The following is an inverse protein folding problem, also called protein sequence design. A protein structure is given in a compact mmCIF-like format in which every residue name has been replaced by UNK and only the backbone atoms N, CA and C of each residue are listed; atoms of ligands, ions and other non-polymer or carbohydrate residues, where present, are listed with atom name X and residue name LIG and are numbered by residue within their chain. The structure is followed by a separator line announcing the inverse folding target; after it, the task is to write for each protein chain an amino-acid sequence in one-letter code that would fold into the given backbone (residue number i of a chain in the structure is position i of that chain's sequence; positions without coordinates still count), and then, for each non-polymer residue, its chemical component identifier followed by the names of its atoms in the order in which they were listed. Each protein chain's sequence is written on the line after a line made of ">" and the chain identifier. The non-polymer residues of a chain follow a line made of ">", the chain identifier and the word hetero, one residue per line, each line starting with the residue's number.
data_IF_227206638488
#
_entry.id   IF_227206638488
#
_cell.length_a   1.000
_cell.length_b   1.000
_cell.length_c   1.000
_cell.angle_alpha   90.00
_cell.angle_beta   90.00
_cell.angle_gamma   90.00
#
_symmetry.space_group_name_H-M   'P 1'
#
loop_
_entity.id
_entity.type
_entity.pdbx_description
1 polymer ?
#
# COMPACT_ATOMS: atom_id res chain seq x y z
N UNK A 1 -0.75 -4.02 -14.58
CA UNK A 1 0.43 -4.51 -16.03
C UNK A 1 1.29 -2.87 -16.45
N UNK A 2 1.02 -2.22 -16.24
CA UNK A 2 2.06 -0.86 -16.41
C UNK A 2 2.38 -0.31 -15.10
N UNK A 3 2.62 -0.79 -13.97
CA UNK A 3 3.46 -0.71 -12.81
C UNK A 3 4.45 -1.10 -12.96
N UNK A 4 5.41 -2.50 -13.71
CA UNK A 4 6.66 -2.66 -13.94
C UNK A 4 7.80 -1.72 -14.80
N UNK A 5 7.27 -0.68 -14.91
CA UNK A 5 7.87 -0.17 -16.27
C UNK A 5 7.46 1.14 -16.66
N UNK A 6 7.47 2.03 -15.33
CA UNK A 6 6.99 3.51 -15.57
C UNK A 6 7.37 4.33 -16.68
N UNK A 7 8.66 4.07 -17.71
CA UNK A 7 9.41 4.32 -18.55
C UNK A 7 8.28 4.24 -19.96
N UNK A 8 7.99 2.75 -20.05
CA UNK A 8 7.09 2.72 -20.85
C UNK A 8 5.49 3.02 -20.66
N UNK A 9 5.01 3.32 -19.53
CA UNK A 9 3.65 3.40 -19.09
C UNK A 9 3.03 5.26 -19.63
N UNK A 10 4.44 6.02 -19.49
CA UNK A 10 4.11 7.49 -19.24
C UNK A 10 3.69 7.68 -20.71
N UNK A 11 4.41 7.19 -22.00
CA UNK A 11 4.25 7.72 -23.32
C UNK A 11 2.57 7.22 -23.97
N UNK A 12 2.34 5.70 -23.23
CA UNK A 12 1.14 5.35 -23.52
C UNK A 12 -0.45 6.61 -23.03
N UNK A 13 0.11 6.49 -21.89
CA UNK A 13 -0.82 7.46 -20.85
C UNK A 13 -0.61 8.99 -21.73
N UNK A 14 -0.21 9.35 -21.98
CA UNK A 14 0.34 10.78 -22.83
C UNK A 14 -0.30 10.65 -23.89
N UNK A 15 -0.67 9.55 -24.83
CA UNK A 15 -0.92 9.43 -25.44
C UNK A 15 -2.54 9.21 -25.72
N UNK A 16 -3.42 8.51 -24.70
CA UNK A 16 -4.52 8.40 -24.20
C UNK A 16 -5.03 9.39 -24.26
N UNK A 17 -4.04 10.58 -23.73
CA UNK A 17 -5.07 11.82 -23.24
C UNK A 17 -4.99 13.03 -24.28
N UNK A 18 -4.07 12.59 -25.12
CA UNK A 18 -4.09 13.76 -26.24
C UNK A 18 -4.86 13.28 -27.45
N UNK A 19 -5.20 11.74 -27.21
CA UNK A 19 -6.27 11.46 -28.24
C UNK A 19 -7.76 11.42 -27.71
N UNK A 20 -7.91 11.54 -26.73
CA UNK A 20 -8.89 12.16 -25.76
C UNK A 20 -9.34 13.24 -26.27
N UNK A 21 -8.51 14.22 -25.91
CA UNK A 21 -8.65 16.03 -26.34
C UNK A 21 -8.91 15.85 -28.06
N UNK A 22 -8.20 15.35 -28.65
CA UNK A 22 -8.31 15.25 -30.26
C UNK A 22 -9.93 15.01 -29.97
N UNK A 23 -10.53 13.83 -29.38
CA UNK A 23 -11.89 13.49 -29.85
C UNK A 23 -12.73 14.88 -29.36
N UNK A 24 -12.73 15.15 -28.13
CA UNK A 24 -13.67 15.83 -27.63
C UNK A 24 -13.20 17.31 -28.50
N UNK A 25 -12.27 17.93 -29.09
CA UNK A 25 -11.88 19.35 -29.84
C UNK A 25 -12.91 18.91 -31.23
N UNK A 26 -12.92 17.79 -31.64
CA UNK A 26 -13.71 17.65 -33.01
C UNK A 26 -14.86 16.46 -32.81
N UNK A 27 -15.68 16.60 -32.02
CA UNK A 27 -17.10 16.06 -31.16
C UNK A 27 -17.68 17.12 -31.73
N UNK A 28 -18.49 17.04 -32.39
CA UNK A 28 -18.88 17.68 -33.02
C UNK A 28 -20.89 17.55 -33.35
N UNK A 29 -21.02 16.24 -32.27
CA UNK A 29 -22.14 15.45 -32.41
C UNK A 29 -23.47 16.03 -31.15
N UNK A 30 -24.56 15.86 -31.47
CA UNK A 30 -25.49 16.47 -29.99
C UNK A 30 -25.39 15.73 -29.08
N UNK A 31 -25.25 13.59 -29.58
CA UNK A 31 -24.87 13.01 -28.43
C UNK A 31 -23.72 13.07 -27.37
N UNK A 32 -24.22 12.92 -26.59
CA UNK A 32 -22.92 12.95 -25.47
C UNK A 32 -21.69 11.39 -26.33
N UNK A 33 -20.13 11.71 -25.42
CA UNK A 33 -19.66 10.31 -25.74
C UNK A 33 -20.37 9.25 -24.87
N UNK A 34 -19.45 8.23 -25.25
CA UNK A 34 -20.19 6.68 -24.65
C UNK A 34 -19.16 6.97 -22.98
N UNK A 35 -19.75 6.42 -22.28
CA UNK A 35 -19.09 6.71 -20.43
C UNK A 35 -17.89 5.77 -20.82
N UNK A 36 -17.76 4.78 -21.17
CA UNK A 36 -16.27 4.72 -21.21
C UNK A 36 -15.54 5.52 -21.94
N UNK A 37 -15.80 6.21 -22.40
CA UNK A 37 -14.46 7.46 -22.89
C UNK A 37 -13.84 8.27 -22.23
N UNK A 38 -14.98 8.61 -21.00
CA UNK A 38 -14.70 9.75 -19.74
C UNK A 38 -13.98 8.57 -18.90
N UNK A 39 -14.36 7.13 -18.87
CA UNK A 39 -13.43 6.55 -17.77
C UNK A 39 -12.22 6.05 -17.70
N UNK A 40 -11.66 6.31 -19.71
CA UNK A 40 -10.44 5.63 -19.83
C UNK A 40 -9.91 7.18 -20.11
N UNK A 41 -10.61 8.43 -20.20
CA UNK A 41 -9.38 9.83 -19.88
C UNK A 41 -9.39 9.53 -18.44
N UNK A 42 -10.19 9.50 -17.49
CA UNK A 42 -10.12 9.73 -15.97
C UNK A 42 -8.90 9.57 -15.65
N UNK A 43 -8.86 7.80 -15.63
CA UNK A 43 -8.00 6.93 -15.41
C UNK A 43 -6.94 7.18 -15.87
N UNK A 44 -6.92 7.63 -16.87
CA UNK A 44 -5.28 7.98 -17.93
C UNK A 44 -4.74 9.12 -17.15
N UNK A 45 -6.03 10.29 -16.84
CA UNK A 45 -5.15 11.30 -16.29
C UNK A 45 -4.82 10.80 -14.71
N UNK A 46 -5.46 10.35 -14.29
CA UNK A 46 -5.17 9.86 -12.60
C UNK A 46 -3.53 9.01 -12.66
N UNK A 47 -3.27 8.10 -13.52
CA UNK A 47 -1.99 7.32 -13.95
C UNK A 47 -1.21 8.12 -14.01
N UNK A 48 -1.53 9.07 -15.01
CA UNK A 48 0.05 9.93 -15.59
C UNK A 48 0.50 10.88 -14.79
N UNK A 49 -0.56 11.56 -13.74
CA UNK A 49 -0.16 12.67 -12.62
C UNK A 49 0.65 11.74 -11.21
N UNK A 50 -0.05 10.69 -11.12
CA UNK A 50 1.16 9.47 -10.21
C UNK A 50 2.40 9.20 -10.53
N UNK A 51 2.29 8.99 -12.08
CA UNK A 51 3.86 8.77 -12.49
C UNK A 51 4.38 9.98 -12.81
N UNK A 52 4.37 10.87 -13.07
CA UNK A 52 5.26 12.56 -13.41
C UNK A 52 6.09 12.69 -11.96
N UNK A 53 6.85 13.21 -12.12
CA UNK A 53 7.63 13.40 -11.18
C UNK A 53 7.60 14.98 -10.64
N UNK A 54 7.81 15.48 -12.03
CA UNK A 54 8.28 17.02 -12.79
C UNK A 54 7.06 17.93 -12.53
N UNK A 55 5.75 17.19 -12.28
CA UNK A 55 4.42 18.33 -12.21
C UNK A 55 4.02 17.91 -10.76
N UNK A 56 2.77 19.11 -10.25
CA UNK A 56 2.09 18.85 -9.56
C UNK A 56 0.87 18.14 -9.49
N UNK A 57 0.95 16.79 -8.73
CA UNK A 57 -0.27 16.15 -8.85
C UNK A 57 -1.70 16.50 -8.69
N UNK A 58 -2.25 17.53 -7.56
CA UNK A 58 -3.81 18.01 -7.66
C UNK A 58 -4.59 18.45 -9.04
N UNK A 59 -3.32 19.09 -9.98
CA UNK A 59 -4.65 19.65 -11.32
C UNK A 59 -4.85 18.28 -11.83
N UNK A 60 -4.45 17.20 -11.45
CA UNK A 60 -4.53 15.48 -12.34
C UNK A 60 -5.64 15.10 -11.63
N UNK A 61 -5.53 14.99 -10.32
CA UNK A 61 -6.45 14.31 -9.39
C UNK A 61 -7.90 15.26 -9.91
N UNK A 62 -7.79 16.53 -9.52
CA UNK A 62 -9.31 17.22 -10.16
C UNK A 62 -9.85 16.99 -11.58
N UNK A 63 -8.29 16.83 -12.82
CA UNK A 63 -9.39 16.85 -13.73
C UNK A 63 -9.72 15.11 -13.94
N UNK A 64 -9.30 14.33 -13.45
CA UNK A 64 -9.58 12.87 -13.55
C UNK A 64 -10.91 12.95 -12.54
N UNK A 65 -10.78 13.48 -11.43
CA UNK A 65 -12.28 13.30 -10.85
C UNK A 65 -13.66 13.72 -11.76
N UNK A 66 -12.96 15.19 -12.60
CA UNK A 66 -14.17 15.34 -13.44
C UNK A 66 -14.87 14.49 -14.43
N UNK A 67 -13.57 14.09 -15.09
CA UNK A 67 -14.07 13.09 -16.05
C UNK A 67 -14.88 11.53 -15.93
N UNK A 68 -14.31 11.20 -14.81
CA UNK A 68 -14.85 9.80 -13.88
C UNK A 68 -16.21 10.29 -13.39
N UNK A 69 -16.83 11.57 -12.81
CA UNK A 69 -17.97 11.49 -12.54
C UNK A 69 -18.54 11.64 -13.68
N UNK A 70 -18.10 12.40 -14.88
CA UNK A 70 -18.88 12.54 -16.84
C UNK A 70 -19.42 10.92 -16.79
N UNK A 71 -18.39 10.33 -16.41
CA UNK A 71 -18.22 8.61 -16.67
C UNK A 71 -19.91 7.99 -16.19
N UNK A 72 -20.13 8.80 -14.62
CA UNK A 72 -20.93 8.60 -13.85
C UNK A 72 -22.51 8.61 -14.13
N UNK A 73 -22.12 9.82 -14.69
CA UNK A 73 -23.58 10.53 -15.31
C UNK A 73 -24.27 9.94 -16.16
N UNK A 74 -23.06 9.73 -17.74
CA UNK A 74 -23.52 8.79 -18.34
C UNK A 74 -24.10 7.81 -18.43
N UNK A 75 -23.38 6.77 -17.42
CA UNK A 75 -24.02 5.84 -16.92
C UNK A 75 -25.26 5.20 -16.26
N UNK A 76 -25.77 6.66 -15.96
CA UNK A 76 -27.23 6.00 -15.27
C UNK A 76 -28.51 6.06 -16.55
N UNK A 77 -28.02 6.13 -18.22
CA UNK A 77 -28.43 6.25 -18.86
C UNK A 77 -28.14 4.81 -19.77
N UNK A 78 -26.81 4.70 -19.20
CA UNK A 78 -25.97 3.54 -20.09
C UNK A 78 -25.99 2.00 -18.75
N UNK A 79 -26.79 1.09 -19.04
CA UNK A 79 -27.17 -0.14 -18.13
C UNK A 79 -26.01 -0.91 -17.95
N UNK A 80 -24.87 -0.89 -17.66
CA UNK A 80 -23.58 -0.92 -17.67
C UNK A 80 -22.70 -1.04 -16.09
N UNK A 81 -23.48 -2.09 -14.96
CA UNK A 81 -22.73 -1.89 -13.55
C UNK A 81 -21.29 -2.74 -13.35
N UNK A 82 -20.94 -3.09 -14.54
CA UNK A 82 -19.35 -3.65 -14.65
C UNK A 82 -18.56 -2.48 -14.48
N UNK A 83 -19.01 -1.38 -15.91
CA UNK A 83 -18.37 0.06 -16.01
C UNK A 83 -18.30 0.57 -14.69
N UNK A 84 -19.76 1.05 -13.78
CA UNK A 84 -19.90 1.82 -12.56
C UNK A 84 -19.17 1.21 -11.74
N UNK A 85 -19.02 -0.10 -11.58
CA UNK A 85 -18.11 -0.39 -10.25
C UNK A 85 -16.67 0.20 -11.02
N UNK A 86 -16.07 -0.21 -12.20
CA UNK A 86 -14.90 0.26 -12.18
C UNK A 86 -14.37 1.97 -12.21
N UNK A 87 -15.27 2.63 -12.34
CA UNK A 87 -15.61 4.27 -12.09
C UNK A 87 -15.48 4.32 -10.43
N UNK A 88 -16.21 3.57 -9.60
CA UNK A 88 -16.23 3.90 -8.43
C UNK A 88 -15.06 3.32 -7.92
N UNK A 89 -14.49 2.29 -8.23
CA UNK A 89 -13.22 2.00 -7.74
C UNK A 89 -11.90 3.22 -8.21
N UNK A 90 -12.05 3.97 -9.68
CA UNK A 90 -11.20 4.20 -9.78
C UNK A 90 -11.51 6.08 -9.21
N UNK A 91 -12.97 6.14 -8.94
CA UNK A 91 -12.48 7.62 -7.75
C UNK A 91 -12.34 7.24 -6.38
N UNK A 92 -12.51 5.97 -5.72
CA UNK A 92 -11.83 5.89 -4.47
C UNK A 92 -10.33 5.91 -4.57
N UNK A 93 -9.93 5.58 -5.47
CA UNK A 93 -8.60 6.03 -5.63
C UNK A 93 -7.80 7.60 -5.63
N UNK A 94 -8.55 8.21 -6.70
CA UNK A 94 -8.52 9.61 -6.85
C UNK A 94 -9.02 9.98 -5.09
N UNK A 95 -9.77 9.88 -4.67
CA UNK A 95 -10.44 10.35 -3.35
C UNK A 95 -9.46 10.19 -1.79
N UNK A 96 -8.83 8.77 -2.05
CA UNK A 96 -7.83 8.50 -1.25
C UNK A 96 -6.16 9.58 -1.39
N UNK A 97 -6.10 9.69 -2.73
CA UNK A 97 -4.96 10.56 -3.08
C UNK A 97 -5.33 12.11 -2.79
N UNK A 98 -6.77 12.66 -2.72
CA UNK A 98 -6.96 13.99 -2.54
C UNK A 98 -7.12 14.08 -1.04
N UNK A 99 -7.52 12.83 0.03
CA UNK A 99 -8.04 13.21 0.93
C UNK A 99 -6.25 13.70 1.71
N UNK A 100 -5.44 12.69 1.22
CA UNK A 100 -4.18 12.53 1.72
C UNK A 100 -3.46 14.15 2.19
N UNK A 101 -4.09 14.70 0.69
CA UNK A 101 -3.45 16.01 1.05
C UNK A 101 -4.30 17.06 1.77
N UNK A 102 -5.03 16.44 2.03
CA UNK A 102 -6.42 17.26 3.07
C UNK A 102 -6.18 16.81 4.88
N UNK A 103 -4.61 16.16 5.21
CA UNK A 103 -4.97 15.54 6.13
C UNK A 103 -4.37 16.61 7.48
N UNK A 104 -5.07 16.35 8.35
CA UNK A 104 -4.91 17.17 9.85
C UNK A 104 -4.50 15.78 10.91
N UNK A 105 -3.81 16.13 11.62
CA UNK A 105 -3.26 15.24 12.94
C UNK A 105 -4.72 14.38 13.65
N UNK A 106 -5.74 15.06 13.63
CA UNK A 106 -7.04 14.81 14.47
C UNK A 106 -8.21 14.74 13.55
N UNK A 107 -8.36 14.76 12.51
CA UNK A 107 -9.41 14.93 11.24
C UNK A 107 -9.42 13.51 10.58
N UNK A 108 -9.99 12.62 10.03
CA UNK A 108 -10.27 11.97 9.04
C UNK A 108 -10.92 12.79 7.42
N UNK A 109 -10.81 12.88 6.81
CA UNK A 109 -11.53 13.81 5.81
C UNK A 109 -12.73 13.29 5.50
N UNK A 110 -13.68 13.68 4.91
CA UNK A 110 -14.52 13.42 4.78
C UNK A 110 -14.38 12.65 2.69
N UNK A 111 -13.25 13.08 2.52
CA UNK A 111 -13.37 12.12 1.01
C UNK A 111 -12.77 10.72 1.49
N UNK A 112 -11.94 10.31 2.31
CA UNK A 112 -11.25 9.13 2.63
C UNK A 112 -12.52 8.28 3.01
N UNK A 113 -13.50 8.74 3.87
CA UNK A 113 -14.80 8.14 4.51
C UNK A 113 -15.75 7.81 2.78
N UNK A 114 -15.30 8.77 2.23
CA UNK A 114 -16.35 8.76 0.67
C UNK A 114 -15.70 7.37 0.07
N UNK A 115 -14.19 7.46 0.15
CA UNK A 115 -13.64 6.35 -0.88
C UNK A 115 -13.90 5.16 -0.21
N UNK A 116 -13.53 4.64 1.27
CA UNK A 116 -14.04 3.46 1.52
C UNK A 116 -15.54 3.20 1.49
N UNK A 117 -16.43 4.28 1.29
CA UNK A 117 -17.69 3.42 1.43
C UNK A 117 -17.72 3.15 -0.37
N UNK A 118 -17.18 4.07 -1.28
CA UNK A 118 -17.37 3.34 -2.97
C UNK A 118 -16.53 2.08 -2.88
N UNK A 119 -15.23 1.79 -2.52
CA UNK A 119 -14.83 0.60 -1.98
C UNK A 119 -15.84 -0.54 -1.49
N UNK A 120 -16.53 -0.17 -0.45
CA UNK A 120 -16.97 -1.46 0.10
C UNK A 120 -18.45 -1.32 -1.11
N UNK A 121 -18.92 -0.70 -1.65
CA UNK A 121 -20.39 -0.94 -2.67
C UNK A 121 -19.53 -1.48 -3.88
N UNK A 122 -18.35 -0.94 -4.55
CA UNK A 122 -18.30 -1.58 -5.83
C UNK A 122 -17.54 -3.00 -5.11
N UNK A 123 -17.28 -3.94 -4.11
CA UNK A 123 -16.84 -4.95 -3.89
C UNK A 123 -17.92 -6.24 -3.43
N UNK A 124 -19.46 -4.96 -3.31
CA UNK A 124 -20.21 -5.85 -2.49
C UNK A 124 -21.20 -6.10 -4.00
N UNK A 125 -21.30 -5.72 -4.57
CA UNK A 125 -22.01 -4.92 -6.09
C UNK A 125 -21.60 -5.69 -7.30
N UNK A 126 -20.23 -6.29 -7.30
CA UNK A 126 -19.82 -6.40 -8.56
C UNK A 126 -18.58 -7.77 -7.92
N UNK A 127 -18.51 -8.24 -8.94
CA UNK A 127 -17.28 -9.68 -9.28
C UNK A 127 -16.16 -8.91 -9.40
N UNK A 128 -15.26 -7.98 -8.38
CA UNK A 128 -14.07 -7.58 -8.38
C UNK A 128 -13.19 -8.87 -8.21
N UNK A 129 -12.27 -8.58 -9.09
CA UNK A 129 -10.62 -9.84 -8.76
C UNK A 129 -10.21 -9.41 -7.50
N UNK A 130 -9.89 -9.96 -6.68
CA UNK A 130 -9.02 -10.30 -5.63
C UNK A 130 -7.65 -9.44 -5.93
N UNK A 131 -7.26 -9.29 -6.79
CA UNK A 131 -6.03 -8.52 -7.12
C UNK A 131 -6.01 -6.90 -6.64
N UNK A 132 -7.43 -6.54 -7.32
CA UNK A 132 -8.22 -5.17 -7.16
C UNK A 132 -8.38 -4.75 -5.72
N UNK A 133 -8.93 -5.67 -5.26
CA UNK A 133 -9.43 -5.70 -4.14
C UNK A 133 -8.30 -6.00 -3.02
N UNK A 134 -7.19 -6.58 -2.99
CA UNK A 134 -6.44 -6.55 -2.34
C UNK A 134 -5.38 -5.34 -2.74
N UNK A 135 -5.37 -4.68 -4.15
CA UNK A 135 -4.56 -3.24 -4.23
C UNK A 135 -5.63 -1.69 -3.42
N UNK A 136 -6.81 -2.17 -3.26
CA UNK A 136 -7.54 -1.17 -2.77
C UNK A 136 -7.39 -1.46 -1.03
N UNK A 137 -7.26 -2.49 -0.61
CA UNK A 137 -6.96 -2.81 0.93
C UNK A 137 -5.67 -2.35 1.30
N UNK A 138 -4.65 -2.20 0.09
CA UNK A 138 -2.87 -1.40 0.70
C UNK A 138 -3.33 -0.40 0.62
N UNK A 139 -4.10 0.84 -0.54
CA UNK A 139 -4.19 2.11 -0.65
C UNK A 139 -4.83 2.30 1.26
N UNK A 140 -6.03 2.06 0.94
CA UNK A 140 -6.56 2.05 2.64
C UNK A 140 -5.26 1.78 3.92
N UNK A 141 -4.76 0.91 3.88
CA UNK A 141 -4.16 0.88 4.96
C UNK A 141 -2.82 1.82 4.91
N UNK A 142 -2.54 2.13 3.85
CA UNK A 142 -1.29 3.50 3.47
C UNK A 142 -1.56 4.85 3.58
N UNK A 143 -2.81 4.57 3.55
CA UNK A 143 -3.74 6.02 3.48
C UNK A 143 -3.96 6.18 5.51
N UNK A 144 -4.41 4.79 5.88
CA UNK A 144 -4.29 5.09 7.36
C UNK A 144 -2.78 5.41 8.57
N UNK A 145 -2.11 4.92 7.44
CA UNK A 145 -0.53 5.66 8.26
C UNK A 145 -0.44 6.87 8.54
N UNK A 146 -0.82 7.35 7.68
CA UNK A 146 -0.68 9.01 7.54
C UNK A 146 -1.54 9.81 8.92
N UNK A 147 -2.13 9.04 9.57
CA UNK A 147 -2.34 9.29 10.52
C UNK A 147 -2.25 9.23 11.91
N UNK A 148 -1.74 10.42 12.99
CA UNK A 148 -0.97 10.15 14.43
C UNK A 148 -2.01 9.14 15.27
N UNK A 149 -2.84 9.06 15.74
CA UNK A 149 -4.07 8.86 16.41
C UNK A 149 -4.19 7.02 15.81
N UNK A 150 -4.16 6.46 17.04
CA UNK A 150 -4.76 4.82 16.46
C UNK A 150 -5.92 4.74 15.73
N UNK A 151 -7.51 5.70 16.33
CA UNK A 151 -8.65 5.82 16.36
C UNK A 151 -8.91 6.25 14.93
N UNK A 152 -7.94 7.14 14.48
CA UNK A 152 -8.26 7.28 13.07
C UNK A 152 -7.67 6.36 12.18
N UNK A 153 -6.51 5.66 12.33
CA UNK A 153 -5.70 4.73 11.93
C UNK A 153 -6.69 3.22 11.49
N UNK A 154 -6.94 2.95 12.72
CA UNK A 154 -7.79 1.90 12.98
C UNK A 154 -9.17 1.75 11.79
N UNK A 155 -9.55 2.52 11.66
CA UNK A 155 -10.96 2.54 10.72
C UNK A 155 -10.53 2.19 9.49
N UNK A 156 -9.16 2.28 8.54
CA UNK A 156 -8.54 2.35 7.38
C UNK A 156 -7.96 0.58 7.41
N UNK A 157 -7.22 0.18 8.79
CA UNK A 157 -6.33 -1.00 8.63
C UNK A 157 -7.60 -1.76 9.21
N UNK A 158 -8.33 -1.70 9.86
CA UNK A 158 -9.40 -3.02 10.09
C UNK A 158 -9.90 -3.31 9.25
N UNK A 159 -10.66 -2.06 8.23
CA UNK A 159 -11.23 -2.17 6.90
C UNK A 159 -10.21 -3.34 6.19
N UNK A 160 -9.14 -2.90 5.83
CA UNK A 160 -8.10 -3.84 4.93
C UNK A 160 -7.91 -5.20 5.41
N UNK A 161 -8.00 -5.15 6.76
CA UNK A 161 -7.39 -6.53 6.73
C UNK A 161 -8.64 -7.21 7.01
N UNK A 162 -9.52 -6.93 7.40
CA UNK A 162 -11.03 -7.68 7.09
C UNK A 162 -11.16 -8.19 5.40
N UNK A 163 -10.83 -6.96 4.68
CA UNK A 163 -11.05 -7.35 3.24
C UNK A 163 -9.72 -8.54 2.63
N UNK A 164 -9.20 -8.58 3.62
CA UNK A 164 -7.55 -9.33 3.00
C UNK A 164 -7.90 -10.95 3.82
N UNK A 165 -8.30 -10.83 4.76
CA UNK A 165 -8.63 -12.03 5.62
C UNK A 165 -10.06 -12.85 4.61
N UNK A 166 -10.68 -12.29 4.29
CA UNK A 166 -11.73 -12.61 3.56
C UNK A 166 -11.35 -13.42 2.23
N UNK A 167 -10.41 -12.55 1.67
CA UNK A 167 -9.72 -13.03 0.47
C UNK A 167 -8.67 -14.34 0.83
N UNK A 168 -8.05 -14.37 1.75
CA UNK A 168 -7.37 -15.91 2.38
C UNK A 168 -7.97 -16.59 3.10
N UNK A 169 -9.77 -15.99 3.01
CA UNK A 169 -10.85 -18.01 3.51
C UNK A 169 -10.77 -18.31 2.00
N UNK A 170 -10.72 -17.82 0.90
CA UNK A 170 -10.73 -18.23 0.02
C UNK A 170 -9.31 -18.52 -1.23
N UNK A 171 -8.83 -18.12 -0.52
CA UNK A 171 -7.52 -18.17 -1.74
C UNK A 171 -6.18 -18.43 -0.52
N UNK A 172 -6.22 -19.37 0.57
CA UNK A 172 -4.93 -18.92 1.63
C UNK A 172 -3.70 -18.83 0.78
N UNK A 173 -3.10 -19.42 -0.23
CA UNK A 173 -1.85 -18.93 -0.67
C UNK A 173 -1.60 -17.95 -1.26
N UNK A 174 -2.64 -16.86 -1.55
CA UNK A 174 -2.42 -15.74 -1.93
C UNK A 174 -1.58 -14.93 -1.50
N UNK A 175 -0.05 -14.79 -2.43
CA UNK A 175 0.73 -14.36 -1.70
C UNK A 175 0.97 -12.53 -1.67
N UNK A 176 -0.24 -11.88 -2.55
CA UNK A 176 -0.04 -10.73 -2.45
C UNK A 176 -1.19 -10.06 -1.12
N UNK A 177 -2.10 -11.28 -0.93
CA UNK A 177 -2.90 -11.02 0.04
C UNK A 177 -2.17 -11.05 1.62
N UNK A 178 -1.62 -11.81 1.61
CA UNK A 178 -0.39 -12.48 2.99
C UNK A 178 0.39 -11.35 2.95
N UNK A 179 1.33 -10.72 2.04
CA UNK A 179 2.27 -9.59 2.25
C UNK A 179 1.61 -8.16 2.48
N UNK A 180 0.34 -8.03 2.05
CA UNK A 180 -0.79 -6.65 2.67
C UNK A 180 -0.97 -6.60 3.68
N UNK A 181 -1.47 -7.84 4.27
CA UNK A 181 -1.87 -8.53 5.60
C UNK A 181 -0.91 -8.17 6.93
N UNK A 182 0.36 -8.61 6.26
CA UNK A 182 1.91 -8.33 7.16
C UNK A 182 2.16 -6.87 7.14
N UNK A 183 1.54 -6.59 6.47
CA UNK A 183 2.26 -4.87 6.04
C UNK A 183 1.16 -4.15 7.30
N UNK A 184 -0.11 -4.48 7.07
CA UNK A 184 -0.88 -4.22 8.31
C UNK A 184 -0.88 -4.42 9.88
N UNK A 185 -0.48 -5.21 10.02
CA UNK A 185 0.10 -5.88 11.36
C UNK A 185 1.69 -5.10 11.65
N UNK A 186 2.53 -4.97 10.83
CA UNK A 186 3.87 -4.12 10.80
C UNK A 186 3.42 -2.54 11.09
N UNK A 187 2.92 -1.96 10.29
CA UNK A 187 2.18 -0.64 10.68
C UNK A 187 1.36 -0.24 12.54
N UNK A 188 0.54 -1.09 12.76
CA UNK A 188 0.23 -1.19 14.44
C UNK A 188 1.33 -1.37 14.96
N UNK A 189 2.56 -2.21 14.66
CA UNK A 189 3.68 -2.56 15.82
C UNK A 189 4.65 -0.75 15.94
N UNK A 190 4.36 -0.02 14.65
CA UNK A 190 5.19 0.97 14.35
C UNK A 190 4.77 2.36 14.92
N UNK A 191 3.28 2.02 15.02
CA UNK A 191 2.01 3.06 15.96
C UNK A 191 2.74 2.41 17.67
N UNK A 192 2.98 1.40 17.80
CA UNK A 192 3.16 1.26 19.28
C UNK A 192 4.34 1.49 19.76
N UNK A 193 5.62 1.56 18.72
CA UNK A 193 6.67 1.64 19.15
C UNK A 193 6.91 3.42 19.15
N UNK A 194 6.31 4.00 18.05
CA UNK A 194 5.93 5.31 17.91
C UNK A 194 6.08 6.05 19.25
N UNK A 195 5.15 5.46 20.12
CA UNK A 195 4.17 5.88 21.66
C UNK A 195 4.98 5.35 22.63
N UNK A 196 5.93 4.50 22.90
CA UNK A 196 6.70 4.32 23.94
C UNK A 196 7.37 5.23 24.66
N UNK A 197 6.88 5.22 25.65
CA UNK A 197 6.99 6.20 26.47
C UNK A 197 8.62 5.97 26.37
N UNK A 198 9.35 7.02 26.91
CA UNK A 198 10.63 6.87 26.91
C UNK A 198 10.44 7.58 28.60
N UNK A 199 11.07 7.12 29.55
CA UNK A 199 11.31 7.03 30.36
C UNK A 199 12.77 7.36 30.55
N UNK A 200 12.76 8.94 31.01
CA UNK A 200 14.01 9.93 30.56
C UNK A 200 15.33 9.93 32.27
N UNK A 201 14.60 8.87 33.15
CA UNK A 201 14.88 8.62 34.10
C UNK A 201 15.51 7.42 34.11
N UNK A 202 15.55 6.30 33.00
CA UNK A 202 16.34 4.28 33.02
C UNK A 202 17.84 4.92 32.21
N UNK A 203 18.79 5.35 33.54
CA UNK A 203 20.19 5.15 33.65
C UNK A 203 20.63 4.04 33.22
N UNK A 204 21.19 3.31 32.07
CA UNK A 204 21.73 1.97 31.84
C UNK A 204 21.41 0.74 32.57
N UNK A 205 20.35 0.40 33.23
CA UNK A 205 19.53 -0.70 33.45
C UNK A 205 19.37 -1.44 32.14
N UNK A 206 20.24 -3.01 32.59
CA UNK A 206 19.38 -4.06 31.68
C UNK A 206 18.01 -4.15 31.36
N UNK A 207 17.44 -3.54 30.38
CA UNK A 207 16.05 -3.93 30.31
C UNK A 207 15.49 -5.24 30.55
N UNK A 208 14.45 -5.70 31.76
CA UNK A 208 14.51 -7.19 32.38
C UNK A 208 12.64 -7.40 32.20
N UNK A 209 12.00 -6.09 31.43
CA UNK A 209 10.51 -6.61 31.02
C UNK A 209 10.15 -5.49 29.71
N UNK A 210 9.57 -5.69 28.95
CA UNK A 210 8.88 -4.95 27.92
C UNK A 210 7.46 -4.01 28.42
N UNK A 211 7.67 -2.59 28.16
CA UNK A 211 6.16 -2.09 28.50
C UNK A 211 4.86 -2.60 27.65
N UNK A 212 3.87 -1.68 28.43
CA UNK A 212 2.63 -2.49 27.51
C UNK A 212 2.73 -1.98 26.02
N UNK A 213 3.23 -0.88 25.84
CA UNK A 213 3.10 -0.32 24.20
C UNK A 213 4.17 -1.56 23.61
N UNK A 214 5.40 -1.79 24.07
CA UNK A 214 6.04 -2.47 23.37
C UNK A 214 5.94 -4.36 23.39
N UNK A 215 4.71 -4.69 24.61
CA UNK A 215 4.20 -6.00 23.94
C UNK A 215 3.24 -5.73 23.25
N UNK A 216 2.42 -4.73 22.87
CA UNK A 216 1.67 -4.45 22.11
C UNK A 216 1.94 -4.56 20.83
N UNK A 217 3.55 -3.97 20.37
CA UNK A 217 4.18 -3.90 19.44
C UNK A 217 4.40 -5.17 18.66
N UNK A 218 5.16 -5.66 19.78
CA UNK A 218 5.62 -7.42 20.50
C UNK A 218 4.65 -8.40 19.37
N UNK A 219 3.41 -8.37 19.97
CA UNK A 219 2.32 -8.58 19.51
C UNK A 219 2.06 -8.73 17.59
N UNK A 220 1.93 -7.49 17.69
CA UNK A 220 1.71 -7.19 16.14
C UNK A 220 2.94 -7.87 14.84
N UNK A 221 4.09 -7.57 15.70
CA UNK A 221 5.39 -8.22 14.55
C UNK A 221 4.60 -9.46 14.49
N UNK A 222 4.96 -9.85 15.67
CA UNK A 222 4.70 -11.61 15.77
C UNK A 222 3.41 -12.19 14.59
N UNK A 223 2.58 -11.44 14.64
CA UNK A 223 1.69 -11.37 13.20
C UNK A 223 1.47 -11.22 11.93
N UNK A 224 2.62 -9.89 11.78
CA UNK A 224 3.13 -9.68 10.88
C UNK A 224 3.88 -10.63 10.20
N UNK A 225 4.66 -11.46 11.08
CA UNK A 225 5.79 -11.99 10.60
C UNK A 225 5.22 -13.49 10.28
N UNK A 226 4.24 -13.83 11.15
CA UNK A 226 3.31 -15.61 10.55
C UNK A 226 2.87 -14.78 8.94
N UNK A 227 2.47 -13.52 8.70
CA UNK A 227 1.56 -13.68 7.12
C UNK A 227 2.97 -13.20 5.91
N UNK A 228 4.07 -12.77 6.40
CA UNK A 228 5.24 -12.21 5.56
C UNK A 228 5.94 -13.90 5.43
N UNK A 229 6.14 -13.97 6.42
CA UNK A 229 7.44 -15.67 6.13
C UNK A 229 5.92 -16.33 5.41
N UNK A 230 4.59 -16.46 5.59
CA UNK A 230 3.38 -17.56 4.46
C UNK A 230 3.94 -17.08 3.11
N UNK A 231 3.64 -15.39 3.22
CA UNK A 231 4.08 -15.07 1.51
C UNK A 231 5.35 -15.41 0.97
N UNK A 232 6.67 -15.27 1.32
CA UNK A 232 8.23 -15.36 1.51
C UNK A 232 8.17 -17.11 0.95
N UNK A 233 7.36 -18.07 1.74
CA UNK A 233 7.35 -19.38 1.34
C UNK A 233 6.93 -19.75 0.51
N UNK A 234 5.68 -19.14 -0.33
CA UNK A 234 5.35 -19.81 -1.46
C UNK A 234 5.47 -19.15 -2.19
N UNK A 235 6.23 -17.42 -2.28
CA UNK A 235 6.85 -16.98 -3.51
C UNK A 235 8.34 -17.65 -4.06
N UNK A 236 9.24 -18.18 -2.80
CA UNK A 236 10.05 -18.96 -3.47
C UNK A 236 9.13 -20.30 -4.29
N UNK A 237 9.10 -21.00 -3.43
CA UNK A 237 8.11 -22.20 -4.05
C UNK A 237 8.09 -21.82 -5.66
N UNK A 238 7.47 -21.03 -5.67
CA UNK A 238 7.12 -19.98 -7.25
C UNK A 238 8.01 -19.55 -8.03
N UNK A 239 9.24 -19.30 -7.41
CA UNK A 239 10.56 -18.79 -8.19
C UNK A 239 10.01 -16.78 -8.54
N UNK A 240 9.07 -16.50 -7.87
CA UNK A 240 8.67 -14.71 -7.82
C UNK A 240 9.46 -14.23 -6.85
N UNK A 241 10.32 -14.51 -5.79
CA UNK A 241 10.90 -13.76 -5.17
C UNK A 241 11.01 -12.22 -5.62
N UNK A 242 10.92 -11.15 -4.37
CA UNK A 242 10.81 -9.98 -4.97
C UNK A 242 12.15 -9.23 -3.80
N UNK A 243 12.91 -8.21 -4.15
CA UNK A 243 13.41 -7.47 -2.68
C UNK A 243 12.70 -6.93 -1.87
N UNK A 244 11.85 -6.78 -2.31
CA UNK A 244 10.83 -5.78 -1.77
C UNK A 244 10.05 -6.91 -0.43
N UNK A 245 9.59 -8.33 -0.49
CA UNK A 245 9.33 -9.06 0.51
C UNK A 245 10.00 -10.05 1.12
N UNK A 246 11.93 -8.92 1.03
CA UNK A 246 12.85 -9.75 1.60
C UNK A 246 12.85 -9.00 2.71
N UNK A 247 12.96 -7.73 2.48
CA UNK A 247 13.22 -6.67 2.97
C UNK A 247 12.04 -6.17 3.79
N UNK A 248 10.68 -6.29 3.42
CA UNK A 248 9.62 -6.35 4.82
C UNK A 248 9.87 -7.73 5.72
N UNK A 249 10.06 -8.61 5.28
CA UNK A 249 10.31 -9.70 6.31
C UNK A 249 11.83 -8.97 7.27
N UNK A 250 13.09 -9.39 7.03
CA UNK A 250 14.05 -8.37 7.27
C UNK A 250 13.99 -7.09 8.37
N UNK A 251 12.84 -6.25 8.00
CA UNK A 251 12.14 -5.56 9.01
C UNK A 251 11.36 -5.80 10.26
N UNK A 252 10.54 -6.55 10.03
CA UNK A 252 10.15 -7.20 11.06
C UNK A 252 10.87 -8.12 11.69
N UNK A 253 11.97 -8.63 10.98
CA UNK A 253 12.83 -9.50 12.12
C UNK A 253 14.03 -8.40 13.05
N UNK A 254 14.14 -6.94 12.66
CA UNK A 254 15.02 -6.44 13.02
C UNK A 254 14.06 -5.76 14.24
N UNK A 255 12.94 -5.21 14.04
CA UNK A 255 11.81 -5.19 14.87
C UNK A 255 11.51 -5.59 16.41
N UNK A 256 11.58 -7.30 15.60
CA UNK A 256 11.13 -8.48 16.55
C UNK A 256 12.82 -8.62 17.21
N UNK A 257 14.14 -8.32 17.17
CA UNK A 257 15.00 -8.55 17.90
C UNK A 257 15.54 -7.13 18.51
N UNK A 258 14.61 -5.95 17.98
CA UNK A 258 14.92 -4.72 19.07
C UNK A 258 14.13 -5.03 20.61
N UNK A 259 12.87 -5.83 20.85
CA UNK A 259 11.83 -6.53 21.62
C UNK A 259 12.22 -7.25 22.14
N UNK A 260 13.35 -8.04 21.99
CA UNK A 260 13.68 -9.34 22.56
C UNK A 260 15.08 -9.41 23.71
N UNK A 261 14.75 -9.61 24.88
CA UNK A 261 15.52 -9.07 26.11
C UNK A 261 16.76 -10.09 25.90
N UNK A 262 16.67 -11.15 25.90
CA UNK A 262 17.87 -12.18 25.67
C UNK A 262 19.10 -11.77 24.48
N UNK A 263 20.02 -11.53 24.89
CA UNK A 263 20.93 -11.15 23.63
C UNK A 263 20.92 -12.59 22.97
N UNK A 264 20.99 -13.87 23.09
CA UNK A 264 21.23 -15.16 22.36
C UNK A 264 20.60 -14.99 21.28
N UNK A 265 19.10 -15.03 21.98
CA UNK A 265 17.99 -15.25 20.80
C UNK A 265 17.39 -14.05 20.42
N UNK A 266 18.15 -12.80 21.03
CA UNK A 266 18.18 -11.52 19.70
C UNK A 266 19.26 -11.35 18.88
N UNK A 267 20.46 -12.22 18.98
CA UNK A 267 21.41 -12.32 17.69
C UNK A 267 21.13 -13.13 16.99
N UNK A 268 20.17 -14.29 17.57
CA UNK A 268 19.92 -14.96 16.49
C UNK A 268 18.58 -14.81 15.76
N UNK A 269 17.84 -13.57 15.88
CA UNK A 269 16.35 -12.82 15.34
C UNK A 269 17.48 -11.84 14.49
N UNK A 270 18.74 -11.15 14.33
CA UNK A 270 19.34 -10.15 13.70
C UNK A 270 20.01 -11.03 12.71
N UNK A 271 20.53 -12.24 13.08
CA UNK A 271 21.11 -12.93 11.88
C UNK A 271 19.88 -13.45 10.60
N UNK A 272 19.27 -13.81 11.09
CA UNK A 272 17.88 -14.09 10.07
C UNK A 272 17.88 -12.89 9.06
N UNK A 273 17.88 -11.50 10.01
CA UNK A 273 17.34 -10.21 9.34
C UNK A 273 18.52 -10.22 8.29
N UNK A 274 19.55 -10.34 9.06
CA UNK A 274 21.14 -10.04 7.59
C UNK A 274 20.95 -10.52 6.62
N UNK A 275 20.55 -12.05 6.77
CA UNK A 275 20.46 -13.37 6.11
C UNK A 275 19.74 -12.95 4.61
N UNK A 276 18.48 -11.76 5.06
CA UNK A 276 16.98 -11.38 3.83
C UNK A 276 17.90 -10.34 3.73
N UNK A 277 18.32 -8.99 4.24
CA UNK A 277 19.03 -7.92 3.29
C UNK A 277 20.22 -8.81 2.12
N UNK A 278 20.58 -9.74 2.61
CA UNK A 278 22.13 -9.95 1.75
C UNK A 278 21.10 -10.85 0.52
N UNK A 279 20.14 -11.78 1.04
CA UNK A 279 19.53 -12.24 -0.18
C UNK A 279 18.86 -11.09 -1.10
N UNK A 280 18.25 -9.91 -0.87
CA UNK A 280 17.53 -8.92 -1.49
C UNK A 280 18.77 -8.25 -2.58
N UNK A 281 19.44 -7.92 -1.75
CA UNK A 281 20.77 -7.23 -2.32
C UNK A 281 21.19 -7.88 -3.53
N UNK A 282 21.64 -9.39 -3.09
CA UNK A 282 21.97 -10.38 -4.13
C UNK A 282 21.11 -10.81 -5.40
N UNK A 283 19.58 -10.37 -5.29
CA UNK A 283 18.23 -10.33 -6.22
C UNK A 283 18.63 -9.21 -6.95
N UNK A 284 19.10 -8.13 -6.05
CA UNK A 284 18.79 -7.01 -7.08
C UNK A 284 19.90 -7.16 -8.33
N UNK A 285 21.14 -7.38 -7.35
CA UNK A 285 22.31 -7.44 -8.25
C UNK A 285 22.31 -8.75 -9.42
N UNK A 286 21.71 -9.55 -9.52
CA UNK A 286 21.62 -10.66 -10.18
C UNK A 286 20.81 -10.67 -11.39
N UNK A 287 19.18 -9.46 -11.01
CA UNK A 287 18.16 -9.30 -11.86
C UNK A 287 18.39 -7.66 -12.60
N UNK A 288 19.48 -7.27 -11.96
CA UNK A 288 19.69 -5.57 -12.20
C UNK A 288 18.19 -4.50 -12.48
N UNK A 289 17.77 -4.91 -10.88
CA UNK A 289 16.47 -4.14 -10.61
C UNK A 289 17.04 -3.18 -10.05
N UNK A 290 16.20 -2.12 -10.49
CA UNK A 290 16.57 -0.64 -9.84
C UNK A 290 15.57 -1.06 -8.48
N UNK A 291 16.38 -0.96 -7.25
CA UNK A 291 15.55 -1.31 -5.80
C UNK A 291 17.42 -0.48 -5.26
N UNK A 292 16.11 0.14 -4.22
CA UNK A 292 17.14 0.88 -3.03
C UNK A 292 16.96 -0.18 -1.66
N UNK A 293 17.78 -0.46 -1.26
CA UNK A 293 17.36 -1.02 0.00
C UNK A 293 16.77 0.37 1.16
N UNK A 294 16.02 -0.09 2.00
CA UNK A 294 15.50 1.22 2.87
C UNK A 294 16.76 1.42 3.96
N UNK A 295 16.44 2.66 4.12
CA UNK A 295 17.75 3.63 4.91
C UNK A 295 17.87 2.92 6.14
N UNK A 296 16.78 2.21 7.05
CA UNK A 296 16.67 1.95 8.58
C UNK A 296 17.66 0.36 8.17
N UNK A 297 17.21 -0.59 7.13
CA UNK A 297 17.73 -1.69 6.94
C UNK A 297 19.07 -1.65 6.52
N UNK A 298 19.54 -0.68 6.04
CA UNK A 298 21.10 -0.23 5.44
C UNK A 298 22.02 0.09 6.86
N UNK A 299 21.45 1.04 7.49
CA UNK A 299 22.29 1.62 8.81
C UNK A 299 21.96 -0.30 9.66
N UNK A 300 21.20 -0.76 9.62
CA UNK A 300 21.20 -1.66 10.61
C UNK A 300 22.38 -2.69 10.09
N UNK A 301 22.22 -3.05 8.96
CA UNK A 301 23.31 -4.29 8.46
C UNK A 301 24.95 -3.54 8.58
N UNK A 302 24.81 -1.98 8.52
CA UNK A 302 26.22 -1.40 8.75
C UNK A 302 26.93 -1.27 10.11
N UNK A 303 26.16 -1.19 11.27
CA UNK A 303 25.95 -1.57 12.48
C UNK A 303 26.36 -3.05 13.24
N UNK A 304 25.57 -3.83 12.32
CA UNK A 304 25.75 -4.80 13.09
C UNK A 304 27.23 -5.67 12.01
N UNK A 305 27.40 -5.36 11.04
CA UNK A 305 28.76 -5.52 10.72
C UNK A 305 30.30 -5.36 11.11
N UNK A 306 29.81 -3.57 11.83
CA UNK A 306 31.00 -3.28 12.62
C UNK A 306 30.97 -3.63 13.59
N UNK A 307 30.28 -4.91 14.64
CA UNK A 307 29.94 -5.16 15.73
C UNK A 307 30.25 -6.77 16.00
N UNK A 308 30.82 -7.09 14.81
CA UNK A 308 31.81 -8.40 14.90
C UNK A 308 33.16 -8.39 14.29
#
# INVERSE_FOLDING_TARGET
>A
MLESDSSEALPLLRGTIHESDRILRNWDSENPLPASFYYNYGVALYELGRLIEDEDFEPYLDAAEERLNDSLEHLEKEDNAELVSKVNVALAKVWFAKASSQMTDDNVPELAIRALSAVDKAISESKLSSKVIIELADIAQNHGSLYTTLESRDKFITWAEKTLEQILKDEPTNTQALSVLGLCKLQVAHYWLDNVEEDEEEEEEEKTELSKEEENAYQAILESKKHLEAAHTELVKSDKLTPQILTDLAEVYVNEGNLVLNEEDQNQIYERAVKLIKEAQSLVDEKKLDYALPEGLAAFLAEYEEEK
#
